data_IF_577180133109
#
_entry.id   IF_577180133109
#
_cell.length_a   1.000
_cell.length_b   1.000
_cell.length_c   1.000
_cell.angle_alpha   90.00
_cell.angle_beta   90.00
_cell.angle_gamma   90.00
#
_symmetry.space_group_name_H-M   'P 1'
#
loop_
_entity.id
_entity.type
_entity.pdbx_description
1 polymer ?
#
# COMPACT_ATOMS: atom_id res chain seq x y z
N UNK A 1 27.92 -39.95 -16.88
CA UNK A 1 27.47 -38.62 -16.58
C UNK A 1 26.38 -38.50 -15.86
N UNK A 2 26.66 -38.36 -14.60
CA UNK A 2 25.21 -38.38 -14.06
C UNK A 2 24.34 -36.48 -13.74
N UNK A 3 23.34 -36.25 -14.33
CA UNK A 3 22.98 -35.18 -14.12
C UNK A 3 22.61 -34.38 -12.93
N UNK A 4 22.71 -33.95 -12.20
CA UNK A 4 21.89 -33.17 -10.90
C UNK A 4 20.43 -32.61 -11.28
N UNK A 5 19.89 -33.52 -10.63
CA UNK A 5 18.66 -32.88 -10.58
C UNK A 5 18.53 -32.18 -9.45
N UNK A 6 18.20 -30.63 -9.85
CA UNK A 6 18.02 -29.62 -9.25
C UNK A 6 17.48 -29.58 -7.70
N UNK A 7 17.96 -29.24 -6.76
CA UNK A 7 17.59 -29.69 -5.51
C UNK A 7 16.22 -29.01 -5.20
N UNK A 8 15.30 -29.89 -4.80
CA UNK A 8 14.18 -29.48 -4.70
C UNK A 8 13.72 -28.65 -3.32
N UNK A 9 14.30 -27.46 -3.16
CA UNK A 9 13.95 -26.25 -2.34
C UNK A 9 12.37 -25.85 -2.52
N UNK A 10 12.60 -25.53 -0.68
CA UNK A 10 10.93 -24.74 -0.53
C UNK A 10 11.21 -23.55 -1.08
N UNK A 11 10.29 -22.96 -1.70
CA UNK A 11 10.14 -21.55 -1.80
C UNK A 11 8.70 -20.63 -1.46
N UNK A 12 8.91 -19.98 -0.04
CA UNK A 12 7.41 -19.81 0.73
C UNK A 12 7.03 -18.07 0.37
N UNK A 13 6.33 -17.57 -0.03
CA UNK A 13 5.78 -16.07 -0.01
C UNK A 13 4.80 -15.78 0.85
N UNK A 14 5.47 -15.29 2.43
CA UNK A 14 4.32 -15.16 3.89
C UNK A 14 4.10 -14.04 3.73
N UNK A 15 3.94 -13.24 2.71
CA UNK A 15 3.44 -12.09 2.76
C UNK A 15 4.28 -10.92 3.25
N UNK A 16 3.87 -9.74 3.54
CA UNK A 16 4.77 -8.76 3.90
C UNK A 16 4.36 -7.27 4.76
N UNK A 17 5.10 -6.75 5.49
CA UNK A 17 4.94 -5.51 6.40
C UNK A 17 5.70 -4.58 5.42
N UNK A 18 5.25 -4.01 4.21
CA UNK A 18 5.51 -3.13 3.69
C UNK A 18 5.15 -1.45 4.13
N UNK A 19 6.49 -0.68 4.68
CA UNK A 19 6.40 0.32 4.70
C UNK A 19 6.18 1.27 3.63
N UNK A 20 5.58 2.64 3.60
CA UNK A 20 5.48 3.66 2.95
C UNK A 20 6.89 4.64 3.64
N UNK A 21 7.47 5.26 3.45
CA UNK A 21 8.22 6.55 4.00
C UNK A 21 8.41 7.69 2.95
N UNK A 22 7.78 8.69 3.91
CA UNK A 22 7.69 9.68 3.24
C UNK A 22 8.62 11.15 4.10
N UNK A 23 9.50 11.53 3.33
CA UNK A 23 10.68 12.36 4.32
C UNK A 23 9.56 14.03 4.11
N UNK A 24 10.92 14.85 4.42
CA UNK A 24 10.38 16.27 4.59
C UNK A 24 9.96 17.40 3.36
N UNK A 25 11.17 16.79 2.76
CA UNK A 25 11.34 17.65 0.88
C UNK A 25 10.20 16.48 -0.18
N UNK A 26 9.06 15.69 0.76
CA UNK A 26 8.43 14.63 -0.59
C UNK A 26 7.45 15.23 -0.78
N UNK A 27 6.87 16.08 -2.01
CA UNK A 27 5.54 16.24 -2.85
C UNK A 27 4.81 15.75 -2.10
N UNK A 28 3.64 16.24 -1.43
CA UNK A 28 2.58 16.17 -0.54
C UNK A 28 1.42 15.27 -1.60
N UNK A 29 1.48 16.02 -3.30
CA UNK A 29 0.03 15.39 -3.50
C UNK A 29 0.35 13.67 -4.42
N UNK A 30 1.66 13.73 -4.49
CA UNK A 30 2.54 12.51 -4.97
C UNK A 30 2.37 11.79 -3.91
N UNK A 31 2.81 12.26 -2.79
CA UNK A 31 3.29 11.44 -1.18
C UNK A 31 1.69 10.70 -1.07
N UNK A 32 0.79 11.17 -1.39
CA UNK A 32 -0.66 10.79 -1.07
C UNK A 32 -1.22 9.83 -2.23
N UNK A 33 -1.05 10.47 -3.47
CA UNK A 33 -1.35 9.46 -4.24
C UNK A 33 -1.06 8.07 -4.41
N UNK A 34 0.77 8.53 -4.22
CA UNK A 34 1.36 7.25 -4.10
C UNK A 34 0.66 5.85 -2.84
N UNK A 35 0.94 6.62 -1.82
CA UNK A 35 0.00 5.81 -0.21
C UNK A 35 -1.32 5.09 -0.74
N UNK A 36 -2.17 5.77 -1.56
CA UNK A 36 -3.30 5.61 -1.75
C UNK A 36 -3.37 4.65 -2.77
N UNK A 37 -2.60 4.69 -3.68
CA UNK A 37 -2.09 3.52 -4.46
C UNK A 37 -1.53 2.01 -4.01
N UNK A 38 -0.54 2.21 -3.38
CA UNK A 38 -0.20 1.08 -2.34
C UNK A 38 -0.85 0.72 -1.55
N UNK A 39 -2.03 1.48 -0.79
CA UNK A 39 -2.95 1.02 0.34
C UNK A 39 -3.82 0.47 -0.28
N UNK A 40 -4.55 0.46 -1.27
CA UNK A 40 -5.78 0.04 -1.52
C UNK A 40 -6.05 -0.84 -3.00
N UNK A 41 -4.87 -0.69 -3.59
CA UNK A 41 -4.44 -2.07 -4.65
C UNK A 41 -5.31 -2.91 -4.16
N UNK A 42 -6.31 -3.66 -5.20
CA UNK A 42 -6.61 -4.70 -5.02
C UNK A 42 -7.48 -4.83 -3.32
N UNK A 43 -7.99 -3.72 -2.91
CA UNK A 43 -9.06 -3.76 -1.97
C UNK A 43 -7.68 -3.79 -0.46
N UNK A 44 -6.31 -3.38 -0.91
CA UNK A 44 -5.45 -3.94 0.20
C UNK A 44 -4.90 -5.50 0.19
N UNK A 45 -5.71 -6.21 -0.48
CA UNK A 45 -5.06 -7.75 -0.56
C UNK A 45 -4.25 -8.11 -1.44
N UNK A 46 -3.37 -7.68 -0.84
CA UNK A 46 -1.90 -8.21 -1.92
C UNK A 46 -0.91 -8.19 -0.85
N UNK A 47 0.11 -8.83 -1.12
CA UNK A 47 1.23 -8.98 -0.32
C UNK A 47 2.32 -7.68 -0.26
N UNK A 48 2.35 -7.41 -0.65
CA UNK A 48 2.85 -5.91 -1.24
C UNK A 48 2.38 -4.69 -0.89
N UNK A 49 0.93 -4.50 -0.23
CA UNK A 49 0.22 -3.38 -0.04
C UNK A 49 0.97 -2.62 1.34
N UNK A 50 0.97 -1.55 1.05
CA UNK A 50 1.69 -0.80 2.26
C UNK A 50 0.72 -0.83 3.59
N UNK A 51 0.99 -1.22 5.04
CA UNK A 51 0.89 -1.27 6.37
C UNK A 51 0.72 -0.41 6.96
N UNK A 52 2.17 0.13 6.70
CA UNK A 52 2.44 1.22 7.43
C UNK A 52 3.43 2.58 6.91
N UNK A 53 2.88 3.83 7.39
CA UNK A 53 3.29 4.91 6.88
C UNK A 53 3.93 5.48 7.79
N UNK A 54 5.24 5.72 7.37
CA UNK A 54 5.83 6.24 8.55
C UNK A 54 6.56 7.90 7.68
N UNK A 55 6.40 8.77 8.74
CA UNK A 55 6.51 10.31 8.18
C UNK A 55 7.71 11.25 8.96
N UNK A 56 8.57 11.50 8.47
CA UNK A 56 9.42 12.38 9.37
C UNK A 56 9.22 13.14 10.33
N UNK A 57 9.86 13.66 11.16
CA UNK A 57 8.81 14.42 12.56
C UNK A 57 9.25 15.87 11.70
N UNK A 58 9.73 16.46 11.30
CA UNK A 58 9.49 18.07 10.82
C UNK A 58 8.05 18.20 10.43
N UNK A 59 7.70 17.88 10.01
CA UNK A 59 6.39 17.28 8.89
C UNK A 59 4.65 16.98 9.87
N UNK A 60 4.77 17.13 11.05
CA UNK A 60 3.70 17.10 11.51
C UNK A 60 2.09 17.88 10.56
N UNK A 61 2.36 19.00 10.11
CA UNK A 61 1.00 19.50 9.42
C UNK A 61 1.23 18.22 7.99
N UNK A 62 2.25 17.77 7.07
CA UNK A 62 1.84 16.53 6.13
C UNK A 62 1.40 15.57 6.79
N UNK A 63 1.66 15.29 8.10
CA UNK A 63 1.02 14.03 8.41
C UNK A 63 -0.79 14.23 8.68
N UNK A 64 -1.43 15.32 9.18
CA UNK A 64 -2.48 15.93 9.34
C UNK A 64 -3.14 15.89 7.72
N UNK A 65 -2.52 16.08 6.53
CA UNK A 65 -2.98 16.90 5.04
C UNK A 65 -2.52 15.27 4.36
N UNK A 66 -2.18 14.78 4.49
CA UNK A 66 -1.60 12.85 4.39
C UNK A 66 -3.18 12.51 4.39
N UNK A 67 -3.22 12.09 6.31
CA UNK A 67 -4.61 11.69 6.50
C UNK A 67 -5.55 12.11 6.31
N UNK A 68 -5.44 13.47 5.78
CA UNK A 68 -7.26 14.05 5.72
C UNK A 68 -7.35 14.01 4.41
N UNK A 69 -6.40 13.94 3.41
CA UNK A 69 -6.93 13.72 1.75
C UNK A 69 -6.86 12.43 1.81
N UNK A 70 -5.97 11.42 2.44
CA UNK A 70 -6.22 10.23 2.27
C UNK A 70 -7.66 9.29 2.52
N UNK A 71 -8.13 10.04 3.75
CA UNK A 71 -9.67 9.93 4.67
C UNK A 71 -10.41 10.22 3.06
N UNK A 72 -10.45 11.51 2.61
CA UNK A 72 -11.54 12.31 1.86
C UNK A 72 -11.30 11.19 0.62
N UNK A 73 -10.21 11.28 -0.39
CA UNK A 73 -9.70 10.12 -1.23
C UNK A 73 -10.22 8.98 -1.32
N UNK A 74 -10.59 7.89 0.02
CA UNK A 74 -11.18 6.80 0.31
C UNK A 74 -12.27 6.69 0.19
N UNK A 75 -12.81 8.08 1.20
CA UNK A 75 -14.61 7.88 0.62
C UNK A 75 -14.72 8.68 -0.23
N UNK A 76 -14.29 9.28 -1.72
CA UNK A 76 -14.76 8.92 -2.80
C UNK A 76 -14.56 7.98 -3.49
N UNK A 77 -13.20 7.02 -3.00
CA UNK A 77 -13.51 5.88 -3.51
C UNK A 77 -14.54 5.44 -3.52
N UNK A 78 -14.85 5.00 -2.33
CA UNK A 78 -16.05 4.02 -1.62
C UNK A 78 -17.57 4.78 -1.99
N UNK A 79 -17.21 6.00 -2.51
CA UNK A 79 -18.82 6.34 -3.12
C UNK A 79 -18.61 6.48 -4.87
N UNK A 80 -17.43 6.77 -5.52
CA UNK A 80 -17.68 7.04 -7.07
C UNK A 80 -17.06 5.35 -7.38
N UNK A 81 -16.67 3.88 -7.27
CA UNK A 81 -16.41 2.92 -7.74
C UNK A 81 -17.80 2.74 -7.34
N UNK A 82 -18.50 1.55 -8.43
CA UNK A 82 -19.79 1.10 -8.11
C UNK A 82 -18.91 -0.02 -7.18
N UNK A 83 -20.07 -0.76 -6.27
CA UNK A 83 -19.81 -1.72 -5.71
C UNK A 83 -19.68 -3.05 -6.57
N UNK A 84 -20.30 -2.99 -7.47
CA UNK A 84 -19.50 -4.07 -8.92
C UNK A 84 -18.20 -4.21 -8.73
N UNK A 85 -17.32 -2.81 -8.86
CA UNK A 85 -15.83 -2.92 -9.49
C UNK A 85 -15.17 -2.58 -7.61
N UNK A 86 -15.44 -2.74 -7.07
CA UNK A 86 -14.94 -2.90 -5.28
C UNK A 86 -14.97 -4.32 -4.99
N UNK A 87 -13.76 -4.50 -5.11
CA UNK A 87 -13.30 -5.96 -4.65
C UNK A 87 -13.69 -6.27 -3.18
N UNK A 88 -14.45 -7.16 -2.95
CA UNK A 88 -15.12 -7.77 -1.11
C UNK A 88 -13.75 -7.84 -1.00
N UNK A 89 -13.40 -8.04 0.65
CA UNK A 89 -12.33 -8.52 1.18
C UNK A 89 -12.86 -10.02 1.35
N UNK A 90 -12.04 -10.96 0.67
CA UNK A 90 -12.21 -12.33 0.90
C UNK A 90 -12.38 -12.48 2.78
N UNK A 91 -13.00 -13.06 3.55
CA UNK A 91 -13.10 -13.82 4.71
C UNK A 91 -12.08 -15.02 4.71
#
# INVERSE_FOLDING_TARGET
MSHPTASSGWCLELGGNAPFIAFDDADLHLAVQGAMASKLRNGGQTCVCVNRILVQSRVSKLTARINKAAIEKINLYIEIRPRSRRRPVRH
#
